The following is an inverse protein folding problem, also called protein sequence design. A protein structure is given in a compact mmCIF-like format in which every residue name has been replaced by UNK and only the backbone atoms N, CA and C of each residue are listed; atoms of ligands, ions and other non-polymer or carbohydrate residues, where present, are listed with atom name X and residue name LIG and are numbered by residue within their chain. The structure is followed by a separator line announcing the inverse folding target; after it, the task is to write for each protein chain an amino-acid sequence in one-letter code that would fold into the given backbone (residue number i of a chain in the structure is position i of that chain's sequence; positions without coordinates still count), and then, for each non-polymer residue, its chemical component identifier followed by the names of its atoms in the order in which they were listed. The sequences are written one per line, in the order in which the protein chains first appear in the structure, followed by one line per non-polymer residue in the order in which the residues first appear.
data_IF_577649795325
#
_entry.id   IF_577649795325
#
_cell.length_a   1.000
_cell.length_b   1.000
_cell.length_c   1.000
_cell.angle_alpha   90.00
_cell.angle_beta   90.00
_cell.angle_gamma   90.00
#
_symmetry.space_group_name_H-M   'P 1'
#
loop_
_entity.id
_entity.type
_entity.pdbx_description
1 polymer ?
#
# COMPACT_ATOMS: atom_id res chain seq x y z
N UNK A 1 -12.43 20.71 -14.36
CA UNK A 1 -12.96 20.77 -13.30
C UNK A 1 -12.31 19.59 -12.99
N UNK A 2 -11.14 19.42 -12.04
CA UNK A 2 -10.79 18.38 -11.35
C UNK A 2 -11.86 17.81 -9.89
N UNK A 3 -12.78 16.52 -10.59
CA UNK A 3 -13.72 15.70 -9.69
C UNK A 3 -13.07 15.77 -8.55
N UNK A 4 -13.25 16.28 -7.22
CA UNK A 4 -12.47 16.57 -6.01
C UNK A 4 -13.79 14.97 -5.96
N UNK A 5 -12.41 14.02 -5.18
CA UNK A 5 -12.76 12.94 -4.25
C UNK A 5 -13.50 13.07 -3.47
N UNK A 6 -14.80 11.79 -3.27
CA UNK A 6 -15.57 12.29 -1.93
C UNK A 6 -14.65 11.87 -0.88
N UNK A 7 -15.08 12.93 0.74
CA UNK A 7 -14.20 12.58 1.50
C UNK A 7 -13.55 11.57 2.22
N UNK A 8 -14.51 10.52 1.90
CA UNK A 8 -14.17 8.83 2.29
C UNK A 8 -12.85 8.46 1.06
N UNK A 9 -12.87 8.66 0.01
CA UNK A 9 -12.03 8.43 -0.38
C UNK A 9 -10.98 9.11 -0.68
N UNK A 10 -10.31 9.93 -0.12
CA UNK A 10 -9.54 10.84 0.32
C UNK A 10 -8.47 10.30 1.38
N UNK A 11 -9.67 9.73 2.16
CA UNK A 11 -9.18 9.16 3.93
C UNK A 11 -8.71 7.62 3.46
N UNK A 12 -9.26 7.04 2.51
CA UNK A 12 -8.49 5.71 2.07
C UNK A 12 -6.95 5.85 1.65
N UNK A 13 -7.01 6.72 0.51
CA UNK A 13 -6.17 6.95 -0.01
C UNK A 13 -4.63 7.35 1.20
N UNK A 14 -5.18 8.41 2.45
CA UNK A 14 -4.33 9.08 2.97
C UNK A 14 -3.82 8.32 4.15
N UNK A 15 -4.76 7.13 4.35
CA UNK A 15 -3.92 5.65 5.48
C UNK A 15 -3.66 4.59 4.71
N UNK A 16 -3.25 5.06 3.20
CA UNK A 16 -2.35 3.82 2.48
C UNK A 16 -1.26 4.47 2.61
N UNK A 17 -1.26 6.26 2.24
CA UNK A 17 0.40 6.63 2.08
C UNK A 17 0.88 6.59 3.55
N UNK A 18 -0.08 6.95 4.43
CA UNK A 18 0.74 6.66 5.86
C UNK A 18 1.60 5.15 6.30
N UNK A 19 0.78 4.50 5.82
CA UNK A 19 1.09 3.05 5.72
C UNK A 19 2.70 2.67 4.76
N UNK A 20 2.21 3.01 3.87
CA UNK A 20 3.36 2.94 2.51
C UNK A 20 4.69 3.94 2.94
N UNK A 21 4.07 4.65 3.22
CA UNK A 21 5.44 5.76 3.88
C UNK A 21 6.36 5.52 5.15
N UNK A 22 5.59 4.63 6.21
CA UNK A 22 6.43 4.01 7.33
C UNK A 22 7.21 2.77 6.50
N UNK A 23 6.79 1.99 5.87
CA UNK A 23 7.17 0.73 5.20
C UNK A 23 8.39 1.29 3.91
N UNK A 24 8.50 2.46 3.70
CA UNK A 24 9.36 2.67 2.68
C UNK A 24 10.70 3.14 3.56
N UNK A 25 10.93 3.06 4.70
CA UNK A 25 12.00 3.64 5.60
C UNK A 25 12.16 5.65 6.14
N UNK A 26 10.64 5.45 6.02
CA UNK A 26 10.48 7.27 6.13
C UNK A 26 9.86 7.07 7.33
N UNK A 27 10.20 8.16 8.53
CA UNK A 27 9.56 8.52 9.79
C UNK A 27 7.93 9.08 9.02
N UNK A 28 7.28 8.30 10.41
CA UNK A 28 5.49 9.03 10.22
C UNK A 28 5.19 9.58 11.30
N UNK A 29 3.97 10.29 11.61
CA UNK A 29 4.12 11.03 12.82
C UNK A 29 3.04 9.90 13.30
N UNK A 30 3.01 10.16 15.05
CA UNK A 30 2.43 8.53 15.87
C UNK A 30 1.70 9.66 17.04
N UNK A 31 0.83 9.45 17.55
CA UNK A 31 0.38 9.89 18.53
C UNK A 31 0.14 8.14 19.45
N UNK A 32 0.89 8.52 20.86
CA UNK A 32 1.50 7.53 22.03
C UNK A 32 0.01 7.20 22.19
N UNK A 33 -0.61 5.81 22.60
CA UNK A 33 -1.65 5.70 22.99
C UNK A 33 -1.28 4.22 23.87
N UNK A 34 -2.44 3.81 25.23
CA UNK A 34 -2.39 3.26 26.08
C UNK A 34 -3.02 2.27 25.35
N UNK A 35 -2.83 1.09 24.96
CA UNK A 35 -4.12 -0.59 24.81
C UNK A 35 -3.58 -1.34 26.03
N UNK A 36 -4.41 -2.51 25.80
CA UNK A 36 -4.60 -3.67 27.28
C UNK A 36 -2.78 -4.12 26.76
N UNK A 37 -2.00 -3.94 25.59
CA UNK A 37 -0.56 -4.36 26.07
C UNK A 37 0.25 -3.46 26.75
N UNK A 38 -0.63 -2.46 27.40
CA UNK A 38 0.27 -1.27 27.81
C UNK A 38 0.56 -0.09 27.31
N UNK A 39 1.39 0.97 27.47
CA UNK A 39 1.87 2.21 26.57
C UNK A 39 2.69 2.05 25.27
N UNK A 40 2.08 2.03 24.47
CA UNK A 40 2.50 2.31 23.02
C UNK A 40 3.52 3.63 22.80
N UNK A 41 4.50 3.85 23.04
CA UNK A 41 5.19 5.00 23.00
C UNK A 41 5.17 5.41 21.49
N UNK A 42 5.80 4.39 20.23
CA UNK A 42 6.18 4.91 18.99
C UNK A 42 5.73 4.11 18.19
N UNK A 43 5.54 4.28 17.19
CA UNK A 43 5.35 3.31 15.68
C UNK A 43 6.05 2.28 16.22
N UNK A 44 5.45 1.02 16.38
CA UNK A 44 6.19 -0.66 15.91
C UNK A 44 6.77 -0.87 14.77
N UNK A 45 8.37 -0.93 15.45
CA UNK A 45 9.26 -1.46 14.64
C UNK A 45 8.69 -2.80 13.98
N UNK A 46 7.43 -3.74 14.65
CA UNK A 46 7.79 -5.35 14.13
C UNK A 46 7.07 -4.81 12.98
N UNK A 47 7.70 -6.14 11.99
CA UNK A 47 7.26 -6.26 10.52
C UNK A 47 7.07 -5.16 9.46
N UNK A 48 7.85 -3.94 9.89
CA UNK A 48 8.08 -2.89 9.41
C UNK A 48 9.32 -3.70 7.57
N UNK A 49 8.85 -3.45 6.76
CA UNK A 49 9.42 -3.32 5.17
C UNK A 49 9.01 -4.91 4.94
N UNK A 50 7.69 -5.49 5.41
CA UNK A 50 7.39 -6.80 5.38
C UNK A 50 6.84 -6.61 3.78
N UNK A 51 7.47 -7.34 3.06
CA UNK A 51 7.09 -7.43 1.48
C UNK A 51 5.20 -7.93 1.21
N UNK A 52 4.65 -6.77 1.37
CA UNK A 52 3.26 -7.12 1.16
C UNK A 52 2.78 -7.15 -0.05
N UNK A 53 1.80 -7.93 -0.92
CA UNK A 53 1.03 -7.49 -2.08
C UNK A 53 -0.41 -6.97 -1.97
N UNK A 54 -0.44 -6.00 -2.75
CA UNK A 54 -1.62 -5.06 -2.54
C UNK A 54 -1.87 -3.38 -2.80
N UNK A 55 -0.77 -2.81 -2.89
CA UNK A 55 -0.55 -1.57 -3.71
C UNK A 55 -0.56 -1.32 -4.94
N UNK A 56 -0.28 -2.40 -5.67
CA UNK A 56 -0.71 -2.37 -7.55
C UNK A 56 -1.81 -1.85 -7.26
N UNK A 57 -3.36 -2.25 -6.41
CA UNK A 57 -4.60 -1.79 -6.82
C UNK A 57 -4.83 -0.22 -6.12
N UNK A 58 -4.28 -0.62 -4.87
CA UNK A 58 -4.24 1.26 -4.74
C UNK A 58 -3.38 2.42 -5.86
N UNK A 59 -2.34 2.30 -5.87
CA UNK A 59 -1.74 3.01 -6.47
C UNK A 59 -2.85 3.14 -7.92
N UNK A 60 -2.71 2.27 -8.80
CA UNK A 60 -3.67 2.09 -10.01
C UNK A 60 -4.66 2.70 -9.84
N UNK A 61 -5.58 2.35 -9.09
CA UNK A 61 -7.00 3.50 -8.27
C UNK A 61 -6.72 4.64 -7.99
N UNK A 62 -5.70 5.30 -7.41
CA UNK A 62 -5.45 6.69 -6.92
C UNK A 62 -5.45 7.66 -7.78
N UNK A 63 -3.75 7.00 -8.09
CA UNK A 63 -2.70 8.31 -9.13
C UNK A 63 -3.52 7.94 -10.72
N UNK A 64 -3.40 6.75 -11.33
CA UNK A 64 -3.79 6.49 -12.34
C UNK A 64 -5.23 6.82 -12.64
N UNK A 65 -6.53 6.31 -12.42
CA UNK A 65 -7.51 7.00 -12.67
C UNK A 65 -7.97 8.13 -12.16
N UNK A 66 -7.85 8.27 -10.74
CA UNK A 66 -8.29 9.32 -10.26
C UNK A 66 -7.42 10.76 -10.29
N UNK A 67 -6.13 10.17 -10.47
CA UNK A 67 -5.07 11.16 -10.38
C UNK A 67 -4.91 12.36 -9.11
N UNK A 68 -4.84 11.68 -8.53
CA UNK A 68 -4.75 11.77 -7.20
C UNK A 68 -3.20 11.82 -7.27
N UNK A 69 -2.38 12.01 -6.14
CA UNK A 69 -1.51 11.81 -5.53
C UNK A 69 -1.23 10.71 -4.54
N UNK A 70 -0.80 9.79 -4.65
CA UNK A 70 -0.08 8.47 -4.52
C UNK A 70 0.82 8.37 -4.42
N UNK A 71 2.33 8.62 -4.14
CA UNK A 71 3.79 8.80 -3.98
C UNK A 71 4.01 7.92 -3.21
N UNK A 72 3.49 7.17 -2.55
CA UNK A 72 4.27 6.47 -1.27
C UNK A 72 4.09 5.44 -1.53
N UNK A 73 2.69 5.21 -2.02
CA UNK A 73 1.50 4.00 -2.37
C UNK A 73 2.25 3.46 -3.70
N UNK A 74 2.66 4.02 -4.66
CA UNK A 74 4.16 3.70 -5.73
C UNK A 74 5.11 3.31 -5.30
N UNK A 75 5.87 4.14 -4.12
CA UNK A 75 7.16 3.55 -3.96
C UNK A 75 7.30 2.47 -3.01
N UNK A 76 6.05 2.09 -1.99
CA UNK A 76 5.87 0.87 -1.81
C UNK A 76 5.43 -0.37 -2.90
N UNK A 77 4.81 0.01 -3.37
CA UNK A 77 4.63 -0.56 -4.34
C UNK A 77 5.48 -1.61 -5.40
N UNK A 78 6.49 -0.34 -5.94
CA UNK A 78 7.55 -0.58 -6.83
C UNK A 78 8.48 -1.36 -5.61
N UNK A 79 8.78 -1.34 -4.65
CA UNK A 79 9.45 -2.02 -4.02
C UNK A 79 8.89 -3.33 -3.52
N UNK A 80 7.96 -3.84 -3.41
CA UNK A 80 7.01 -5.29 -3.31
C UNK A 80 7.44 -5.54 -4.70
N UNK A 81 7.22 -5.25 -5.78
CA UNK A 81 7.20 -5.78 -6.88
C UNK A 81 8.81 -5.82 -7.44
N UNK A 82 9.62 -5.34 -6.92
CA UNK A 82 10.72 -5.92 -7.35
C UNK A 82 11.56 -7.24 -6.76
N UNK A 83 10.90 -7.49 -5.87
CA UNK A 83 10.93 -8.67 -4.85
C UNK A 83 10.98 -9.96 -6.16
N UNK A 84 10.23 -9.58 -7.33
CA UNK A 84 9.68 -11.03 -8.05
C UNK A 84 10.55 -10.64 -9.23
N UNK A 85 11.22 -11.88 -10.02
CA UNK A 85 12.10 -11.64 -10.96
C UNK A 85 11.23 -10.79 -12.36
N UNK A 86 9.66 -11.35 -12.67
CA UNK A 86 9.06 -10.43 -13.45
C UNK A 86 9.26 -9.17 -12.82
N UNK A 87 9.23 -8.77 -12.12
CA UNK A 87 9.03 -6.62 -11.17
C UNK A 87 7.94 -6.60 -11.40
N UNK A 88 6.97 -7.23 -11.11
CA UNK A 88 5.17 -6.75 -11.24
C UNK A 88 4.59 -7.78 -10.08
N UNK A 89 3.54 -7.14 -9.69
CA UNK A 89 3.16 -7.63 -8.32
C UNK A 89 2.00 -9.33 -8.42
N UNK A 90 3.16 -10.11 -8.47
CA UNK A 90 2.62 -11.37 -7.49
C UNK A 90 1.44 -11.58 -6.43
N UNK A 91 0.81 -12.78 -6.00
CA UNK A 91 0.46 -13.31 -4.87
C UNK A 91 0.18 -14.66 -4.93
N UNK A 92 -0.72 -15.22 -3.99
CA UNK A 92 -1.37 -16.26 -4.21
C UNK A 92 0.30 -17.06 -3.25
N UNK A 93 0.61 -16.61 -2.22
CA UNK A 93 2.02 -16.98 -1.77
C UNK A 93 3.03 -16.21 -2.25
N UNK A 94 3.43 -15.93 -3.24
CA UNK A 94 4.69 -15.36 -3.69
C UNK A 94 5.68 -14.70 -3.18
N UNK A 95 5.67 -14.21 -1.91
CA UNK A 95 5.71 -13.42 -1.07
C UNK A 95 6.18 -13.77 0.59
N UNK A 96 5.34 -15.14 0.66
CA UNK A 96 5.59 -15.57 2.10
C UNK A 96 4.82 -17.13 2.25
N UNK A 97 5.12 -18.20 2.71
CA UNK A 97 4.28 -19.10 2.84
C UNK A 97 3.34 -19.12 4.31
N UNK A 98 3.78 -17.61 5.18
CA UNK A 98 2.12 -17.55 5.48
C UNK A 98 1.57 -17.05 5.77
N UNK A 99 0.02 -17.19 6.65
CA UNK A 99 -1.25 -16.43 6.22
C UNK A 99 -0.99 -14.83 5.12
N UNK A 100 -0.36 -14.34 5.93
CA UNK A 100 -0.54 -12.82 4.72
C UNK A 100 0.26 -12.76 3.29
N UNK A 101 1.34 -13.85 3.50
CA UNK A 101 1.30 -13.96 1.87
C UNK A 101 0.26 -14.95 0.72
N UNK A 102 -0.75 -14.77 1.13
CA UNK A 102 -1.67 -15.67 0.35
C UNK A 102 -3.29 -14.38 0.44
N UNK A 103 -3.39 -13.42 1.09
CA UNK A 103 -4.49 -12.36 1.35
C UNK A 103 -4.57 -11.73 -0.03
N UNK A 104 -3.49 -11.55 -0.81
CA UNK A 104 -3.65 -10.80 -2.24
C UNK A 104 -3.29 -11.88 -3.37
N UNK A 105 -4.22 -12.26 -4.32
CA UNK A 105 -3.89 -12.83 -5.60
C UNK A 105 -3.30 -12.90 -6.78
N UNK A 106 -2.72 -11.36 -6.45
CA UNK A 106 -1.90 -10.66 -7.51
C UNK A 106 -2.52 -9.74 -8.71
N UNK A 107 -2.30 -8.11 -7.84
CA UNK A 107 -3.30 -7.58 -8.96
C UNK A 107 -2.68 -7.09 -9.89
N UNK A 108 -1.30 -7.11 -10.01
CA UNK A 108 -0.14 -6.85 -11.26
C UNK A 108 -0.49 -7.85 -12.60
N UNK A 109 -0.46 -9.07 -12.00
CA UNK A 109 -0.78 -10.20 -12.69
C UNK A 109 -1.91 -10.92 -13.31
N UNK A 110 -2.87 -10.57 -12.64
CA UNK A 110 -4.21 -11.51 -12.56
C UNK A 110 -5.28 -10.39 -13.45
N UNK A 111 -5.08 -8.95 -13.19
CA UNK A 111 -6.04 -7.82 -13.33
C UNK A 111 -5.93 -7.35 -14.54
N UNK A 112 -6.98 -6.39 -15.00
CA UNK A 112 -6.59 -5.71 -15.87
C UNK A 112 -6.91 -4.37 -15.62
N UNK A 113 -5.81 -3.84 -16.34
CA UNK A 113 -5.14 -2.02 -15.65
C UNK A 113 -6.44 -1.44 -16.27
N UNK A 114 -7.18 -0.68 -15.91
CA UNK A 114 -8.10 0.38 -16.27
C UNK A 114 -7.42 1.18 -16.43
N UNK A 115 -7.52 2.26 -17.69
CA UNK A 115 -6.93 3.35 -17.98
C UNK A 115 -7.79 4.80 -17.81
N UNK A 116 -7.44 5.86 -17.99
CA UNK A 116 -8.07 7.18 -17.68
C UNK A 116 -8.99 7.50 -18.72
N UNK A 117 -10.39 7.53 -18.69
CA UNK A 117 -11.43 7.97 -20.21
C UNK A 117 -10.80 8.98 -20.42
N UNK A 118 -10.75 9.76 -21.94
CA UNK A 118 -10.27 11.00 -21.78
C UNK A 118 -11.60 11.79 -21.69
#
# INVERSE_FOLDING_TARGET
MPHLAPNSERLTLSRAEYAAKYNTNSTVPYTPYTSWEGVLPVVANKSRFDVRPGFEAIYSHYAELKGLNASWSKEYRDYVNKNLTANIEGGGGDYSPNSGGYDALGHGTLMYRLEKSE
#
